data_IF_571884599503
#
_entry.id   IF_571884599503
#
_cell.length_a   1.000
_cell.length_b   1.000
_cell.length_c   1.000
_cell.angle_alpha   90.00
_cell.angle_beta   90.00
_cell.angle_gamma   90.00
#
_symmetry.space_group_name_H-M   'P 1'
#
loop_
_entity.id
_entity.type
_entity.pdbx_description
1 polymer ?
#
# COMPACT_ATOMS: atom_id res chain seq x y z
N UNK A 1 35.69 8.02 2.23
CA UNK A 1 34.78 8.59 3.44
C UNK A 1 33.30 8.27 2.89
N UNK A 2 32.44 7.00 2.76
CA UNK A 2 31.15 6.62 2.39
C UNK A 2 30.46 7.71 3.08
N UNK A 3 29.52 8.88 2.91
CA UNK A 3 28.89 9.04 3.49
C UNK A 3 27.20 8.31 3.41
N UNK A 4 27.03 7.80 4.40
CA UNK A 4 25.49 6.86 4.14
C UNK A 4 24.26 8.27 3.98
N UNK A 5 24.52 8.01 2.64
CA UNK A 5 22.84 8.31 2.18
C UNK A 5 21.73 7.91 2.62
N UNK A 6 21.10 8.49 4.07
CA UNK A 6 19.87 7.83 4.67
C UNK A 6 19.47 9.17 5.43
N UNK A 7 17.87 8.79 4.91
CA UNK A 7 17.22 10.34 5.29
C UNK A 7 17.58 10.23 6.89
N UNK A 8 17.79 11.53 7.57
CA UNK A 8 17.75 11.32 9.42
C UNK A 8 16.33 11.10 10.28
N UNK A 9 16.26 10.44 11.01
CA UNK A 9 15.07 10.23 11.47
C UNK A 9 13.98 11.61 11.83
N UNK A 10 14.61 12.73 12.19
CA UNK A 10 13.92 13.74 12.43
C UNK A 10 12.90 14.47 10.72
N UNK A 11 13.74 13.92 10.07
CA UNK A 11 13.14 14.37 8.47
C UNK A 11 12.00 13.38 8.52
N UNK A 12 12.57 12.21 8.48
CA UNK A 12 11.44 11.77 8.24
C UNK A 12 9.53 11.89 8.82
N UNK A 13 9.85 12.12 10.05
CA UNK A 13 8.84 12.55 10.72
C UNK A 13 8.64 13.68 10.30
N UNK A 14 8.62 14.76 10.01
CA UNK A 14 8.69 16.18 9.24
C UNK A 14 7.68 15.47 7.91
N UNK A 15 8.06 15.08 7.28
CA UNK A 15 7.63 14.50 5.82
C UNK A 15 6.31 13.70 5.88
N UNK A 16 5.85 12.93 6.93
CA UNK A 16 4.85 12.21 7.33
C UNK A 16 3.83 13.43 7.50
N UNK A 17 4.40 14.44 8.30
CA UNK A 17 3.04 15.30 8.91
C UNK A 17 2.84 16.00 7.92
N UNK A 18 3.31 16.43 7.09
CA UNK A 18 3.36 17.34 5.71
C UNK A 18 2.24 16.67 4.79
N UNK A 19 2.56 15.37 4.65
CA UNK A 19 1.56 14.21 3.84
C UNK A 19 0.42 14.35 4.84
N UNK A 20 -0.12 14.08 6.00
CA UNK A 20 -0.99 14.18 6.98
C UNK A 20 -2.03 15.06 6.69
N UNK A 21 -0.98 16.16 7.07
CA UNK A 21 -1.55 17.84 7.24
C UNK A 21 -2.74 17.86 5.80
N UNK A 22 -2.03 17.83 4.84
CA UNK A 22 -2.50 17.51 3.12
C UNK A 22 -4.06 16.84 3.47
N UNK A 23 -3.60 15.21 3.34
CA UNK A 23 -5.10 14.31 3.96
C UNK A 23 -6.18 14.72 4.84
N UNK A 24 -5.70 15.80 5.03
CA UNK A 24 -7.11 16.23 6.66
C UNK A 24 -8.00 17.26 5.60
N UNK A 25 -7.44 17.41 4.55
CA UNK A 25 -8.30 18.33 3.56
C UNK A 25 -9.43 18.04 3.26
N UNK A 26 -10.66 18.48 2.97
CA UNK A 26 -11.61 17.93 2.68
C UNK A 26 -11.65 17.23 0.86
N UNK A 27 -11.15 18.03 0.15
CA UNK A 27 -10.89 17.50 -0.78
C UNK A 27 -9.44 17.25 -1.30
N UNK A 28 -8.62 16.74 -0.33
CA UNK A 28 -7.51 15.70 -0.66
C UNK A 28 -7.42 14.70 -1.40
N UNK A 29 -6.72 14.61 -2.30
CA UNK A 29 -6.40 13.12 -2.70
C UNK A 29 -4.86 12.44 -2.98
N UNK A 30 -4.82 11.07 -2.74
CA UNK A 30 -3.30 10.57 -2.64
C UNK A 30 -3.42 10.29 -4.08
N UNK A 31 -2.80 10.78 -5.29
CA UNK A 31 -2.81 10.48 -6.38
C UNK A 31 -1.54 8.96 -6.68
N UNK A 32 -0.99 8.94 -5.74
CA UNK A 32 0.28 8.18 -6.02
C UNK A 32 -0.20 7.04 -5.51
N UNK A 33 -0.63 5.52 -5.87
CA UNK A 33 -1.42 4.29 -5.54
C UNK A 33 0.04 3.95 -4.44
N UNK A 34 -0.86 3.09 -3.40
CA UNK A 34 0.53 2.52 -2.85
C UNK A 34 0.30 1.13 -3.51
N UNK A 35 1.70 0.80 -3.64
CA UNK A 35 2.03 -0.85 -4.05
C UNK A 35 1.99 -1.75 -3.49
N UNK A 36 1.45 -2.72 -3.09
CA UNK A 36 0.88 -3.61 -2.47
C UNK A 36 1.36 -5.09 -3.28
N UNK A 37 2.07 -6.47 -2.29
CA UNK A 37 2.33 -7.24 -3.03
C UNK A 37 1.98 -8.30 -2.04
N UNK A 38 0.84 -9.13 -2.39
CA UNK A 38 0.14 -10.00 -1.58
C UNK A 38 0.84 -11.31 -1.94
N UNK A 39 1.26 -11.88 -1.08
CA UNK A 39 1.90 -13.38 -0.79
C UNK A 39 1.09 -14.41 -0.15
N UNK A 40 0.51 -15.45 -1.34
CA UNK A 40 -0.11 -16.58 -0.76
C UNK A 40 -1.60 -16.51 0.18
N UNK A 41 -1.92 -14.94 0.69
CA UNK A 41 -2.99 -14.76 1.02
C UNK A 41 -4.49 -13.88 0.25
N UNK A 42 -3.91 -13.93 -0.93
CA UNK A 42 -4.68 -13.51 -1.79
C UNK A 42 -4.93 -14.30 -3.44
N UNK A 43 -6.39 -14.35 -3.81
CA UNK A 43 -5.93 -14.81 -5.60
C UNK A 43 -7.02 -14.44 -6.06
N UNK A 44 -7.40 -14.61 -7.61
CA UNK A 44 -8.29 -14.35 -8.32
C UNK A 44 -9.26 -15.56 -8.60
N UNK A 45 -10.86 -15.22 -8.46
CA UNK A 45 -11.97 -16.31 -8.73
C UNK A 45 -12.43 -15.82 -10.16
N UNK A 46 -12.87 -16.52 -10.54
CA UNK A 46 -13.66 -15.88 -12.05
C UNK A 46 -15.34 -16.00 -11.51
N UNK A 47 -15.45 -14.65 -12.03
CA UNK A 47 -17.30 -14.54 -11.58
C UNK A 47 -18.09 -15.02 -12.14
N UNK A 48 -17.82 -15.58 -13.04
CA UNK A 48 -19.31 -16.46 -14.20
C UNK A 48 -18.56 -17.73 -14.69
N UNK A 49 -17.62 -18.08 -15.25
CA UNK A 49 -17.20 -19.76 -15.71
C UNK A 49 -15.48 -19.23 -16.06
N UNK A 50 -14.78 -20.61 -15.75
CA UNK A 50 -13.24 -20.97 -15.58
C UNK A 50 -12.81 -19.69 -15.93
N UNK A 51 -13.39 -19.93 -17.88
CA UNK A 51 -12.75 -19.31 -19.24
C UNK A 51 -12.83 -17.40 -18.90
N UNK A 52 -13.51 -16.82 -17.92
CA UNK A 52 -13.80 -15.60 -17.91
C UNK A 52 -12.84 -15.00 -17.76
N UNK A 53 -12.63 -13.45 -18.56
CA UNK A 53 -11.11 -12.84 -18.49
C UNK A 53 -11.80 -11.58 -17.08
N UNK A 54 -13.02 -11.86 -16.44
CA UNK A 54 -13.40 -10.84 -15.56
C UNK A 54 -13.26 -11.76 -14.23
N UNK A 55 -12.57 -11.66 -13.32
CA UNK A 55 -11.79 -12.27 -11.99
C UNK A 55 -12.54 -11.34 -10.97
N UNK A 56 -12.81 -11.73 -10.03
CA UNK A 56 -12.86 -11.24 -8.69
C UNK A 56 -11.73 -11.20 -7.90
N UNK A 57 -10.95 -10.26 -7.13
CA UNK A 57 -9.80 -10.53 -6.31
C UNK A 57 -10.39 -10.56 -4.79
N UNK A 58 -9.96 -11.93 -4.29
CA UNK A 58 -10.25 -12.42 -3.01
C UNK A 58 -9.02 -11.99 -2.12
N UNK A 59 -9.22 -11.63 -0.83
CA UNK A 59 -7.43 -11.14 0.07
C UNK A 59 -8.56 -11.98 1.49
N UNK A 60 -7.71 -13.41 1.90
CA UNK A 60 -8.28 -13.87 3.21
C UNK A 60 -7.16 -12.29 4.28
N UNK A 61 -8.06 -12.34 5.06
CA UNK A 61 -7.38 -11.22 6.08
C UNK A 61 -7.11 -12.21 7.70
N UNK A 62 -7.65 -13.46 7.57
CA UNK A 62 -8.07 -13.95 9.06
C UNK A 62 -6.33 -14.56 9.68
N UNK A 63 -5.48 -14.36 8.63
CA UNK A 63 -4.00 -14.63 9.33
C UNK A 63 -3.04 -13.56 9.84
N UNK A 64 -3.95 -11.84 9.74
CA UNK A 64 -3.09 -10.95 9.68
C UNK A 64 -2.98 -10.20 8.20
N UNK A 65 -2.05 -9.63 8.38
CA UNK A 65 -1.86 -8.37 7.60
C UNK A 65 -1.96 -9.59 5.99
N UNK A 66 -2.52 -9.05 4.91
CA UNK A 66 -2.68 -9.92 3.36
C UNK A 66 -1.56 -9.88 2.76
N UNK A 67 -0.88 -8.66 2.82
CA UNK A 67 -0.05 -7.90 1.48
C UNK A 67 1.34 -7.47 2.47
N UNK A 68 2.00 -6.75 1.71
CA UNK A 68 3.50 -6.55 2.22
C UNK A 68 3.59 -4.69 1.03
N UNK A 69 3.47 -3.60 1.87
CA UNK A 69 3.46 -2.56 1.25
C UNK A 69 5.01 -2.20 0.36
N UNK A 70 5.17 -2.52 -0.31
CA UNK A 70 6.34 -2.25 -1.71
C UNK A 70 6.77 -0.79 -1.93
N UNK A 71 5.57 0.01 -2.06
CA UNK A 71 6.18 1.38 -1.63
C UNK A 71 5.23 1.79 -1.91
N UNK A 72 5.18 3.22 -1.10
CA UNK A 72 4.30 4.21 -0.34
C UNK A 72 4.34 4.00 1.01
N UNK A 73 5.46 3.74 1.91
CA UNK A 73 5.50 3.27 3.14
C UNK A 73 5.08 5.09 3.65
N UNK A 74 5.74 5.69 3.36
CA UNK A 74 5.57 7.04 4.47
C UNK A 74 3.85 7.62 4.04
N UNK A 75 3.34 7.50 2.97
CA UNK A 75 2.00 7.88 2.21
C UNK A 75 1.33 6.99 3.72
N UNK A 76 1.35 5.43 3.79
CA UNK A 76 0.63 4.60 4.48
C UNK A 76 0.99 5.28 6.09
N UNK A 77 2.25 5.67 6.73
CA UNK A 77 2.11 5.46 7.90
C UNK A 77 1.25 7.31 8.15
N UNK A 78 0.91 7.95 7.50
CA UNK A 78 0.54 9.01 7.23
C UNK A 78 -0.79 9.04 7.38
N UNK A 79 -1.51 8.35 6.30
CA UNK A 79 -2.61 7.64 6.11
C UNK A 79 -3.43 6.90 7.72
N UNK A 80 -2.21 5.90 7.82
CA UNK A 80 -2.92 5.09 9.47
C UNK A 80 -3.15 6.33 10.36
N UNK A 81 -2.38 7.40 10.45
CA UNK A 81 -2.22 8.32 11.42
C UNK A 81 -3.51 9.13 11.27
N UNK A 82 -4.53 9.06 10.30
CA UNK A 82 -5.49 10.11 10.10
C UNK A 82 -6.99 9.79 11.12
N UNK A 83 -7.35 10.29 11.57
CA UNK A 83 -8.34 9.97 12.71
C UNK A 83 -9.61 10.77 12.40
N UNK A 84 -10.54 9.70 12.46
CA UNK A 84 -12.07 10.42 11.92
C UNK A 84 -12.89 10.70 10.39
N UNK A 85 -11.72 9.92 9.64
CA UNK A 85 -12.17 9.94 8.03
C UNK A 85 -11.43 8.81 7.26
N UNK A 86 -12.97 8.51 6.48
CA UNK A 86 -13.11 7.09 5.54
C UNK A 86 -12.22 7.79 3.97
N UNK A 87 -10.93 7.27 4.18
CA UNK A 87 -9.98 7.74 2.98
C UNK A 87 -10.03 6.72 1.96
N UNK A 88 -10.06 7.44 0.72
CA UNK A 88 -10.06 6.18 -0.82
C UNK A 88 -8.53 6.01 -1.39
N UNK A 89 -7.94 5.06 -1.44
CA UNK A 89 -6.51 5.34 -1.75
C UNK A 89 -6.60 4.43 -3.18
N UNK A 90 -6.00 5.38 -4.12
CA UNK A 90 -5.85 3.95 -4.84
C UNK A 90 -4.62 3.07 -4.88
N UNK A 91 -4.50 1.87 -4.70
CA UNK A 91 -3.88 0.62 -4.90
C UNK A 91 -3.42 -0.15 -6.17
N UNK A 92 -1.89 -0.11 -6.21
CA UNK A 92 -1.92 -1.07 -7.24
C UNK A 92 -1.22 -2.50 -6.73
N UNK A 93 -1.60 -3.25 -7.09
CA UNK A 93 -1.64 -4.75 -6.28
C UNK A 93 -0.96 -6.13 -7.10
N UNK A 94 -0.21 -6.34 -6.31
CA UNK A 94 0.04 -7.36 -7.51
C UNK A 94 0.14 -8.61 -6.69
N UNK A 95 0.04 -10.04 -7.49
CA UNK A 95 -0.10 -11.49 -6.79
C UNK A 95 1.43 -11.81 -7.08
N UNK A 96 2.42 -12.08 -6.12
CA UNK A 96 3.50 -13.13 -5.61
C UNK A 96 4.12 -14.34 -5.17
N UNK A 97 4.34 -15.25 -5.65
CA UNK A 97 4.94 -16.75 -4.93
C UNK A 97 5.92 -16.63 -3.73
N UNK A 98 7.27 -15.74 -3.96
CA UNK A 98 7.78 -15.72 -3.31
C UNK A 98 8.30 -13.96 -3.04
N UNK A 99 9.16 -13.39 -1.84
CA UNK A 99 9.89 -12.29 -1.44
C UNK A 99 10.73 -11.88 -2.46
N UNK A 100 11.49 -12.57 -3.31
CA UNK A 100 12.41 -12.36 -5.04
C UNK A 100 11.77 -11.12 -5.46
N UNK A 101 10.63 -12.26 -5.52
CA UNK A 101 9.43 -11.01 -6.78
C UNK A 101 9.51 -9.75 -6.09
N UNK A 102 9.47 -9.36 -5.07
CA UNK A 102 9.20 -7.59 -4.43
C UNK A 102 10.34 -6.69 -4.79
N UNK A 103 11.93 -7.69 -5.55
CA UNK A 103 12.76 -6.50 -5.56
C UNK A 103 13.71 -6.96 -6.91
N UNK A 104 12.51 -6.89 -7.85
CA UNK A 104 13.20 -6.58 -9.04
C UNK A 104 12.31 -5.51 -10.01
#
# INVERSE_FOLDING_TARGET
>A
AGALQGFQRPQIAGHIREIRDYLEKPNSILPNAIVVAFMGQAWLEPVTNPESRLCQLVIDTSKGPPGWIVDGQQRFTALSELRGRDFEVLVSGFLCETEEELQK
#
